data_IF_171362938360
#
_entry.id   IF_171362938360
#
_cell.length_a   1.000
_cell.length_b   1.000
_cell.length_c   1.000
_cell.angle_alpha   90.00
_cell.angle_beta   90.00
_cell.angle_gamma   90.00
#
_symmetry.space_group_name_H-M   'P 1'
#
loop_
_entity.id
_entity.type
_entity.pdbx_description
1 polymer ?
#
# COMPACT_ATOMS: atom_id res chain seq x y z
N UNK A 1 3.46 2.10 -0.92
CA UNK A 1 3.54 3.27 -1.95
C UNK A 1 4.40 3.18 -3.46
N UNK A 2 3.84 3.62 -4.26
CA UNK A 2 4.60 3.82 -5.56
C UNK A 2 3.86 5.34 -6.05
N UNK A 3 5.22 6.24 -6.23
CA UNK A 3 4.84 7.69 -6.28
C UNK A 3 5.07 7.33 -7.93
N UNK A 4 4.29 7.44 -8.76
CA UNK A 4 4.32 7.85 -10.12
C UNK A 4 5.09 8.89 -11.01
N UNK A 5 5.78 9.05 -11.94
CA UNK A 5 5.97 10.13 -13.12
C UNK A 5 5.18 11.30 -13.70
N UNK A 6 3.94 10.80 -12.74
CA UNK A 6 2.87 11.52 -13.21
C UNK A 6 2.27 12.30 -12.08
N UNK A 7 2.92 12.21 -11.36
CA UNK A 7 2.27 12.42 -9.74
C UNK A 7 2.65 13.64 -9.43
N UNK A 8 1.32 14.57 -8.73
CA UNK A 8 1.74 15.19 -7.92
C UNK A 8 2.42 15.22 -6.40
N UNK A 9 3.81 15.94 -6.60
CA UNK A 9 4.78 15.56 -5.81
C UNK A 9 4.04 16.22 -4.16
N UNK A 10 3.76 17.09 -4.40
CA UNK A 10 3.19 17.93 -3.00
C UNK A 10 2.17 16.57 -2.52
N UNK A 11 0.97 16.43 -2.59
CA UNK A 11 0.00 15.03 -2.70
C UNK A 11 0.90 14.06 -2.64
N UNK A 12 1.87 13.66 -3.00
CA UNK A 12 2.33 12.35 -2.56
C UNK A 12 2.96 12.48 -1.44
N UNK A 13 4.25 13.63 -1.33
CA UNK A 13 4.56 13.61 0.23
C UNK A 13 3.69 13.63 1.27
N UNK A 14 2.57 14.06 1.35
CA UNK A 14 1.40 14.38 1.94
C UNK A 14 1.02 12.68 2.68
N UNK A 15 0.88 11.88 1.47
CA UNK A 15 0.33 10.69 1.36
C UNK A 15 1.39 9.64 2.33
N UNK A 16 2.37 10.03 1.61
CA UNK A 16 3.77 9.26 2.06
C UNK A 16 3.65 9.03 3.29
N UNK A 17 4.04 10.73 3.78
CA UNK A 17 4.27 10.93 5.57
C UNK A 17 2.89 10.39 6.56
N UNK A 18 1.89 10.68 5.75
CA UNK A 18 0.61 10.15 6.65
C UNK A 18 0.54 8.93 6.82
N UNK A 19 1.01 7.93 5.61
CA UNK A 19 0.53 6.43 5.59
C UNK A 19 1.78 6.01 6.65
N UNK A 20 2.98 7.12 6.70
CA UNK A 20 4.25 6.27 7.12
C UNK A 20 4.05 6.80 9.11
N UNK A 21 4.09 7.76 9.10
CA UNK A 21 3.97 8.95 10.27
C UNK A 21 3.34 8.46 11.30
N UNK A 22 1.31 8.48 10.98
CA UNK A 22 0.34 8.76 11.91
C UNK A 22 0.56 7.99 12.70
N UNK A 23 0.53 6.27 12.46
CA UNK A 23 0.38 5.01 13.47
C UNK A 23 1.70 4.39 12.62
N UNK A 24 2.59 4.23 13.25
CA UNK A 24 4.09 3.38 12.08
C UNK A 24 3.99 2.09 13.48
N UNK A 25 3.04 1.75 14.08
CA UNK A 25 3.17 0.03 14.55
C UNK A 25 1.89 -0.32 14.11
N UNK A 26 0.97 -0.16 13.21
CA UNK A 26 -0.14 -0.96 12.57
C UNK A 26 0.33 -1.34 11.13
N UNK A 27 -0.30 -2.70 10.82
CA UNK A 27 -0.23 -3.18 9.70
C UNK A 27 -0.44 -2.67 8.41
N UNK A 28 -1.17 -1.35 8.39
CA UNK A 28 -1.44 -0.66 7.19
C UNK A 28 -0.49 0.26 7.08
N UNK A 29 0.48 0.88 7.98
CA UNK A 29 1.51 1.55 7.75
C UNK A 29 2.39 1.02 6.89
N UNK A 30 2.51 2.46 5.51
CA UNK A 30 3.40 2.13 4.92
C UNK A 30 5.29 1.63 5.08
N UNK A 31 5.70 0.66 4.37
CA UNK A 31 6.77 -0.38 5.11
C UNK A 31 7.72 -0.31 3.65
N UNK A 32 7.36 0.37 2.47
CA UNK A 32 8.32 0.84 1.11
C UNK A 32 7.65 1.57 0.48
N UNK A 33 8.30 2.35 -0.05
CA UNK A 33 8.24 3.56 -1.08
C UNK A 33 9.23 3.22 -2.43
N UNK A 34 8.11 3.09 -3.59
CA UNK A 34 8.74 2.82 -4.99
C UNK A 34 8.26 4.76 -5.83
N UNK A 35 9.54 4.87 -6.27
CA UNK A 35 9.54 6.28 -6.98
C UNK A 35 10.11 5.58 -8.06
N UNK A 36 9.00 6.75 -9.40
CA UNK A 36 9.14 6.68 -10.90
C UNK A 36 11.03 7.35 -11.02
N UNK A 37 11.74 6.48 -11.72
CA UNK A 37 12.91 6.94 -12.14
C UNK A 37 12.90 8.12 -12.66
N UNK A 38 12.22 8.93 -13.45
CA UNK A 38 11.97 10.26 -14.10
C UNK A 38 11.84 11.28 -13.27
N UNK A 39 11.53 11.29 -11.82
CA UNK A 39 10.94 12.05 -10.60
C UNK A 39 12.10 11.63 -9.58
N UNK A 40 12.75 10.98 -9.70
CA UNK A 40 13.55 10.59 -8.38
C UNK A 40 14.40 11.85 -7.70
N UNK A 41 14.67 12.29 -8.78
CA UNK A 41 15.88 13.54 -8.56
C UNK A 41 14.72 15.10 -8.02
N UNK A 42 13.84 14.74 -8.25
CA UNK A 42 13.04 15.94 -8.00
C UNK A 42 12.62 15.80 -6.40
N UNK A 43 12.08 14.24 -6.05
CA UNK A 43 11.56 14.31 -5.41
C UNK A 43 11.80 13.19 -4.23
N UNK A 44 13.41 12.58 -4.25
CA UNK A 44 13.76 11.72 -2.97
C UNK A 44 14.30 13.17 -2.41
N UNK A 45 14.88 13.93 -2.42
CA UNK A 45 15.46 15.15 -1.50
C UNK A 45 14.39 15.60 -0.69
N UNK A 46 12.96 15.80 -1.09
CA UNK A 46 12.09 16.29 -1.00
C UNK A 46 11.47 15.16 0.69
N UNK A 47 11.16 14.16 0.21
CA UNK A 47 10.15 13.27 0.95
C UNK A 47 11.39 12.67 1.75
N UNK A 48 12.60 12.58 1.97
CA UNK A 48 13.42 12.11 2.98
C UNK A 48 14.05 13.18 3.99
N UNK A 49 13.66 14.37 3.73
CA UNK A 49 14.09 15.85 4.05
C UNK A 49 12.10 15.21 5.30
N UNK A 50 11.68 15.18 4.86
CA UNK A 50 9.92 15.15 5.77
C UNK A 50 9.87 13.93 5.83
N UNK A 51 10.59 12.58 5.86
CA UNK A 51 10.39 11.41 6.61
C UNK A 51 11.75 11.66 7.73
N UNK A 52 12.66 12.62 7.58
CA UNK A 52 13.78 12.56 8.20
C UNK A 52 13.40 13.43 9.74
N UNK A 53 12.51 14.85 9.39
CA UNK A 53 12.47 15.30 10.43
C UNK A 53 11.37 14.63 11.36
N UNK A 54 10.35 13.21 10.96
CA UNK A 54 9.72 12.95 11.69
C UNK A 54 10.37 11.93 12.33
N UNK A 55 11.57 11.40 12.46
CA UNK A 55 12.32 10.61 12.85
C UNK A 55 12.37 9.08 12.46
N UNK A 56 12.62 9.13 10.69
CA UNK A 56 12.18 8.05 10.05
C UNK A 56 13.19 7.76 9.44
N UNK A 57 14.01 6.66 10.15
CA UNK A 57 15.23 6.20 9.29
C UNK A 57 14.72 5.63 7.79
N UNK A 58 15.61 5.66 6.85
CA UNK A 58 15.37 5.41 5.44
C UNK A 58 16.32 4.83 4.89
N UNK A 59 16.02 3.76 4.21
CA UNK A 59 16.80 2.68 3.60
C UNK A 59 16.59 2.36 1.97
N UNK A 60 17.52 2.37 1.58
CA UNK A 60 17.66 2.25 -0.01
C UNK A 60 18.19 1.34 -0.98
N UNK A 61 18.27 1.52 -1.98
CA UNK A 61 19.48 1.59 -3.31
C UNK A 61 20.37 2.23 -3.17
N UNK A 62 21.07 2.12 -4.31
CA UNK A 62 22.61 2.90 -4.70
C UNK A 62 22.00 4.28 -5.13
N UNK A 63 21.24 4.53 -5.74
CA UNK A 63 19.96 5.95 -5.98
C UNK A 63 19.85 6.40 -4.81
N UNK A 64 18.91 6.07 -4.28
CA UNK A 64 18.57 6.64 -2.80
C UNK A 64 20.03 6.95 -1.75
N UNK A 65 20.49 6.30 -1.38
CA UNK A 65 21.94 6.30 -1.09
C UNK A 65 22.84 7.60 -1.78
N UNK A 66 22.32 7.83 -2.16
CA UNK A 66 22.83 9.91 -3.36
C UNK A 66 22.22 10.87 -2.33
N UNK A 67 21.08 10.49 -2.24
CA UNK A 67 19.84 11.02 -1.05
C UNK A 67 19.91 11.23 0.02
N UNK A 68 21.08 10.39 0.76
CA UNK A 68 21.47 10.26 2.17
C UNK A 68 20.44 8.55 3.12
N UNK A 69 20.24 8.16 1.75
CA UNK A 69 19.50 6.94 2.64
C UNK A 69 20.54 5.91 3.25
N UNK A 70 20.09 5.05 4.29
CA UNK A 70 21.23 4.09 4.56
C UNK A 70 20.84 2.75 3.67
N UNK A 71 21.94 1.93 3.32
CA UNK A 71 21.93 0.92 2.35
C UNK A 71 20.93 -0.23 2.42
N UNK A 72 19.50 -0.52 2.12
CA UNK A 72 18.76 -1.48 2.06
C UNK A 72 19.61 -2.64 1.30
N UNK A 73 19.53 -3.67 2.03
CA UNK A 73 19.34 -5.25 1.05
C UNK A 73 17.92 -5.73 0.97
N UNK A 74 17.89 -6.71 0.34
CA UNK A 74 16.87 -7.49 0.10
C UNK A 74 15.76 -7.95 0.51
N UNK A 75 16.38 -8.24 2.05
CA UNK A 75 15.40 -8.58 2.73
C UNK A 75 14.13 -7.16 3.57
N UNK A 76 14.99 -6.54 3.27
CA UNK A 76 14.08 -5.00 3.76
C UNK A 76 13.02 -4.80 3.41
N UNK A 77 12.95 -5.23 1.25
CA UNK A 77 11.86 -4.94 0.96
C UNK A 77 10.75 -5.80 1.20
N UNK A 78 11.09 -7.28 2.16
CA UNK A 78 9.70 -7.77 2.37
C UNK A 78 9.15 -7.76 4.26
N UNK A 79 10.12 -7.02 4.50
CA UNK A 79 10.05 -6.83 5.87
C UNK A 79 9.09 -6.19 6.58
N UNK A 80 8.16 -6.15 7.70
CA UNK A 80 7.72 -5.65 7.75
C UNK A 80 8.02 -4.38 9.62
N UNK A 81 8.14 -3.57 9.28
CA UNK A 81 9.08 -2.89 10.67
C UNK A 81 8.00 -2.58 11.65
N UNK A 82 6.93 -1.84 11.55
CA UNK A 82 6.25 -1.57 12.51
C UNK A 82 6.69 -0.73 13.43
N UNK A 83 7.71 0.11 12.93
CA UNK A 83 8.65 1.13 13.27
C UNK A 83 8.63 2.41 12.38
N UNK A 84 9.43 3.50 12.83
CA UNK A 84 10.21 4.38 12.52
C UNK A 84 10.82 3.96 10.89
N UNK A 85 10.81 3.35 10.34
CA UNK A 85 11.92 2.86 9.49
C UNK A 85 10.90 2.31 8.08
N UNK A 86 11.47 2.93 7.02
CA UNK A 86 11.31 2.56 5.48
C UNK A 86 12.09 2.26 4.42
N UNK A 87 11.79 1.46 3.37
CA UNK A 87 12.65 1.00 2.63
C UNK A 87 12.41 1.64 1.53
N UNK A 88 13.28 2.08 0.25
CA UNK A 88 12.84 2.62 -0.47
C UNK A 88 13.64 2.83 -1.87
N UNK A 89 12.90 2.25 -2.80
CA UNK A 89 13.35 1.76 -3.86
C UNK A 89 13.01 2.76 -5.48
N UNK A 90 13.55 2.94 -6.41
CA UNK A 90 13.40 3.82 -7.73
C UNK A 90 13.27 2.55 -8.39
N UNK A 91 12.13 2.68 -9.63
CA UNK A 91 11.42 2.00 -10.17
C UNK A 91 11.42 2.34 -11.67
N UNK A 92 11.76 1.34 -12.78
CA UNK A 92 11.49 2.29 -14.24
C UNK A 92 10.21 2.49 -14.45
N UNK A 93 8.80 2.17 -13.94
CA UNK A 93 7.69 1.85 -14.34
C UNK A 93 6.70 1.52 -13.38
N UNK A 94 5.23 1.68 -14.01
CA UNK A 94 4.39 1.35 -13.16
C UNK A 94 4.03 -0.55 -13.18
N UNK A 95 4.82 -1.19 -14.29
CA UNK A 95 5.01 -2.27 -14.25
C UNK A 95 5.97 -2.83 -13.05
N UNK A 96 7.34 -2.54 -13.24
CA UNK A 96 7.90 -2.81 -11.95
C UNK A 96 7.73 -2.79 -10.83
N UNK A 97 6.90 -1.24 -10.75
CA UNK A 97 6.23 -1.10 -9.58
C UNK A 97 5.55 -2.58 -8.50
N UNK A 98 4.39 -2.97 -9.85
CA UNK A 98 3.27 -3.45 -9.63
C UNK A 98 4.23 -5.21 -9.75
N UNK A 99 5.03 -5.46 -9.79
CA UNK A 99 5.70 -6.32 -10.15
C UNK A 99 6.72 -6.69 -8.79
N UNK A 100 7.05 -5.49 -8.48
CA UNK A 100 7.86 -5.56 -6.71
C UNK A 100 6.91 -5.44 -6.10
N UNK A 101 5.63 -4.84 -5.63
CA UNK A 101 4.71 -5.24 -4.53
C UNK A 101 4.20 -6.44 -4.80
N UNK A 102 3.69 -6.80 -6.33
CA UNK A 102 3.26 -8.56 -5.88
C UNK A 102 4.54 -9.70 -5.24
N UNK A 103 5.93 -9.14 -5.41
CA UNK A 103 6.94 -10.41 -4.85
C UNK A 103 7.40 -10.22 -3.48
N UNK A 104 7.11 -8.31 -3.07
CA UNK A 104 7.66 -8.00 -1.19
C UNK A 104 6.45 -8.14 -0.70
N UNK A 105 5.30 -7.47 -1.07
CA UNK A 105 4.31 -7.15 -0.05
C UNK A 105 3.59 -8.25 0.11
N UNK A 106 2.80 -8.30 1.67
CA UNK A 106 1.68 -8.82 2.42
C UNK A 106 0.57 -8.67 1.97
N UNK A 107 0.11 -8.18 0.30
CA UNK A 107 -1.30 -8.00 -0.12
C UNK A 107 -2.56 -7.58 0.91
N UNK A 108 -1.96 -6.41 1.88
CA UNK A 108 -2.30 -5.81 2.56
C UNK A 108 -3.13 -4.54 2.00
N UNK A 109 -2.36 -3.72 2.09
CA UNK A 109 -2.69 -2.11 1.73
C UNK A 109 -1.81 -1.45 0.73
N UNK A 110 -1.81 -1.11 -0.89
CA UNK A 110 -1.35 -0.95 -1.54
C UNK A 110 -1.33 0.62 -2.14
N UNK A 111 -0.75 1.50 -2.39
CA UNK A 111 -1.08 2.55 -2.99
C UNK A 111 -0.04 3.54 -4.10
N UNK A 112 -0.97 3.78 -5.78
CA UNK A 112 -0.28 4.57 -6.67
C UNK A 112 -0.70 6.20 -6.37
N UNK A 113 0.29 6.65 -6.44
CA UNK A 113 0.20 8.35 -6.56
C UNK A 113 0.30 8.76 -8.16
N UNK A 114 -0.86 8.84 -8.77
CA UNK A 114 -0.48 9.13 -9.79
C UNK A 114 -1.49 10.29 -10.79
N UNK A 115 -1.36 11.33 -11.79
CA UNK A 115 -2.29 12.04 -12.49
C UNK A 115 -2.46 11.25 -14.02
N UNK A 116 -1.90 9.95 -14.19
CA UNK A 116 -2.74 9.48 -15.32
C UNK A 116 -3.42 8.37 -15.25
N UNK A 117 -4.25 8.41 -15.91
CA UNK A 117 -5.38 7.67 -15.50
C UNK A 117 -5.38 6.08 -15.87
N UNK A 118 -4.33 5.46 -17.27
CA UNK A 118 -3.82 4.34 -17.77
C UNK A 118 -3.19 4.27 -16.50
N UNK A 119 -2.24 4.43 -15.79
CA UNK A 119 -1.09 4.03 -14.91
C UNK A 119 -2.09 3.70 -13.69
N UNK A 120 -3.21 4.46 -13.47
CA UNK A 120 -3.81 3.97 -11.95
C UNK A 120 -4.50 2.89 -12.34
N UNK A 121 -5.46 3.05 -13.35
CA UNK A 121 -6.26 1.60 -13.83
C UNK A 121 -5.27 0.34 -14.10
N UNK A 122 -4.03 0.53 -14.45
CA UNK A 122 -2.82 -0.56 -14.69
C UNK A 122 -2.93 -1.02 -12.98
N UNK A 123 -2.16 -0.35 -12.43
CA UNK A 123 -1.73 -0.61 -11.27
C UNK A 123 -2.60 -1.11 -10.16
N UNK A 124 -4.65 -0.44 -10.61
CA UNK A 124 -5.41 -1.32 -9.57
C UNK A 124 -5.76 -2.58 -10.33
N UNK A 125 -5.53 -2.99 -11.46
CA UNK A 125 -5.50 -4.36 -12.32
C UNK A 125 -4.51 -5.54 -11.99
N UNK A 126 -3.23 -4.90 -12.09
CA UNK A 126 -2.54 -6.16 -11.32
C UNK A 126 -1.99 -5.65 -9.85
N UNK A 127 -1.72 -4.71 -9.08
CA UNK A 127 -2.04 -5.18 -7.40
C UNK A 127 -2.39 -5.76 -7.05
N UNK A 128 -2.29 -7.48 -5.97
CA UNK A 128 -2.90 -8.02 -5.59
C UNK A 128 -3.36 -8.27 -4.27
N UNK A 129 -3.97 -7.01 -3.61
CA UNK A 129 -3.96 -6.52 -2.17
C UNK A 129 -5.26 -7.01 -1.58
N UNK A 130 -5.73 -6.55 -0.59
CA UNK A 130 -6.79 -6.54 0.44
C UNK A 130 -7.11 -5.12 0.21
N UNK A 131 -6.90 -4.30 -0.07
CA UNK A 131 -7.20 -2.78 -0.50
C UNK A 131 -5.93 -2.12 -1.33
N UNK A 132 -6.40 -1.61 -2.36
CA UNK A 132 -5.70 -0.94 -3.58
C UNK A 132 -6.03 0.55 -3.41
N UNK A 133 -5.48 1.36 -3.83
CA UNK A 133 -5.59 2.98 -3.49
C UNK A 133 -4.97 3.39 -5.14
N UNK A 134 -5.39 4.38 -5.23
CA UNK A 134 -5.20 5.64 -6.17
C UNK A 134 -5.27 6.98 -5.30
N UNK A 135 -4.32 7.30 -5.49
CA UNK A 135 -3.76 8.90 -4.46
C UNK A 135 -4.56 9.44 -3.64
N UNK A 136 -4.64 8.12 -2.40
CA UNK A 136 -4.96 8.18 -1.24
C UNK A 136 -4.20 6.83 0.36
N UNK A 137 -3.95 7.74 1.45
CA UNK A 137 -3.19 6.79 2.30
C UNK A 137 -3.76 5.05 2.60
N UNK A 138 -2.60 4.33 2.91
CA UNK A 138 -2.97 2.94 2.85
C UNK A 138 -3.82 2.81 4.64
N UNK A 139 -3.47 3.99 5.43
CA UNK A 139 -4.00 4.22 6.81
C UNK A 139 -5.71 3.93 6.54
N UNK A 140 -6.00 3.94 5.64
CA UNK A 140 -7.74 4.19 5.17
C UNK A 140 -8.36 2.75 5.21
N UNK A 141 -7.05 1.60 5.38
CA UNK A 141 -7.75 0.19 5.45
C UNK A 141 -7.73 0.15 6.84
N UNK A 142 -9.46 0.35 6.98
CA UNK A 142 -9.37 -0.08 8.43
C UNK A 142 -11.23 0.06 8.78
N UNK A 143 -11.95 -0.68 9.00
CA UNK A 143 -13.24 -1.12 9.01
C UNK A 143 -14.41 0.04 9.52
N UNK A 144 -14.14 1.02 10.33
CA UNK A 144 -14.79 2.28 10.85
C UNK A 144 -14.45 3.01 9.14
N UNK A 145 -13.09 3.34 8.81
CA UNK A 145 -13.08 4.14 7.83
C UNK A 145 -13.86 3.61 6.29
N UNK A 146 -13.64 2.34 6.46
CA UNK A 146 -14.81 1.57 5.19
C UNK A 146 -16.23 1.56 5.40
N UNK A 147 -16.50 2.19 6.91
CA UNK A 147 -18.17 2.16 7.25
C UNK A 147 -18.70 1.65 7.62
N UNK A 148 -17.77 0.00 8.03
CA UNK A 148 -18.66 -1.19 8.38
C UNK A 148 -18.71 -0.51 10.23
N UNK A 149 -18.07 0.14 10.60
CA UNK A 149 -18.63 1.04 11.99
C UNK A 149 -17.63 -0.26 13.37
N UNK A 150 -17.46 -1.39 12.95
CA UNK A 150 -16.52 -2.08 13.60
C UNK A 150 -15.75 -3.40 12.73
N UNK A 151 -14.65 -4.00 13.06
CA UNK A 151 -13.88 -4.68 12.48
C UNK A 151 -13.31 -5.47 13.87
N UNK A 152 -12.90 -6.79 13.43
CA UNK A 152 -12.47 -8.08 14.42
C UNK A 152 -11.02 -7.50 13.97
N UNK A 153 -10.43 -7.31 12.44
CA UNK A 153 -9.60 -7.45 12.22
C UNK A 153 -9.28 -7.27 10.53
N UNK A 154 -8.59 -7.54 9.80
CA UNK A 154 -7.91 -7.30 8.44
C UNK A 154 -7.34 -8.53 7.72
N UNK A 155 -8.05 -9.71 7.17
CA UNK A 155 -7.99 -10.70 6.20
C UNK A 155 -7.24 -10.00 5.16
N UNK A 156 -6.17 -10.76 4.68
CA UNK A 156 -4.89 -11.41 3.74
C UNK A 156 -5.43 -11.76 2.59
N UNK A 157 -6.34 -12.78 3.32
CA UNK A 157 -6.06 -14.15 2.31
C UNK A 157 -7.73 -14.34 1.10
N UNK A 158 -7.37 -14.83 0.24
CA UNK A 158 -8.07 -14.64 -0.83
C UNK A 158 -9.23 -15.20 -0.65
N UNK A 159 -10.08 -16.31 0.69
CA UNK A 159 -10.92 -17.20 0.86
C UNK A 159 -11.42 -16.38 1.69
N UNK A 160 -13.32 -16.53 1.64
CA UNK A 160 -14.32 -16.41 2.64
C UNK A 160 -14.25 -14.69 2.56
N UNK A 161 -13.81 -14.00 3.01
CA UNK A 161 -13.35 -12.36 3.44
C UNK A 161 -11.81 -11.86 2.92
N UNK A 162 -12.41 -10.79 2.55
CA UNK A 162 -11.25 -9.88 2.72
C UNK A 162 -10.68 -8.45 2.51
N UNK A 163 -9.92 -8.13 3.69
CA UNK A 163 -10.02 -6.90 3.79
C UNK A 163 -10.63 -6.80 5.47
N UNK A 164 -11.25 -5.13 5.64
CA UNK A 164 -12.00 -5.27 7.12
C UNK A 164 -13.11 -6.19 7.04
N UNK A 165 -13.02 -6.97 8.64
CA UNK A 165 -14.36 -8.03 8.78
C UNK A 165 -14.55 -7.41 9.70
N UNK A 166 -16.27 -6.96 9.39
CA UNK A 166 -17.34 -6.84 9.78
C UNK A 166 -18.06 -7.75 10.44
N UNK A 167 -19.69 -7.20 10.35
CA UNK A 167 -20.55 -8.39 11.17
C UNK A 167 -21.36 -9.14 9.99
N UNK A 168 -21.13 -8.77 8.25
CA UNK A 168 -21.13 -9.93 7.48
C UNK A 168 -20.46 -10.60 6.87
N UNK A 169 -18.92 -10.09 6.93
CA UNK A 169 -17.73 -11.48 6.84
C UNK A 169 -17.83 -12.71 8.31
N UNK A 170 -18.84 -12.48 9.33
CA UNK A 170 -18.84 -13.54 10.39
C UNK A 170 -20.32 -13.86 10.16
N UNK A 171 -20.89 -14.02 9.08
CA UNK A 171 -22.13 -14.91 8.37
C UNK A 171 -21.57 -15.98 7.64
N UNK A 172 -22.10 -16.98 7.52
CA UNK A 172 -22.38 -17.88 6.14
C UNK A 172 -24.01 -17.75 5.68
N UNK A 173 -23.70 -18.63 4.62
CA UNK A 173 -25.14 -18.34 3.73
C UNK A 173 -25.63 -19.80 3.85
N UNK A 174 -26.74 -20.04 3.73
CA UNK A 174 -27.78 -21.78 3.23
C UNK A 174 -28.71 -21.42 2.46
N UNK A 175 -28.73 -22.83 1.60
CA UNK A 175 -30.26 -22.45 0.69
C UNK A 175 -31.58 -22.58 1.15
N UNK A 176 -32.58 -21.88 1.31
CA UNK A 176 -33.54 -22.49 1.44
C UNK A 176 -34.42 -22.78 -0.39
N UNK A 177 -34.81 -24.10 0.06
CA UNK A 177 -35.88 -24.64 -1.20
C UNK A 177 -37.27 -24.50 -0.69
N UNK A 178 -38.34 -23.77 -0.86
CA UNK A 178 -39.56 -24.06 -0.83
C UNK A 178 -40.60 -24.97 -1.84
N UNK A 179 -41.09 -25.80 -1.67
CA UNK A 179 -41.51 -26.85 -2.84
C UNK A 179 -42.81 -27.13 -2.67
N UNK A 180 -44.02 -27.52 -3.56
CA UNK A 180 -44.99 -27.81 -3.61
C UNK A 180 -45.29 -29.71 -4.41
N UNK A 181 -44.33 -30.02 -4.44
CA UNK A 181 -44.35 -31.41 -5.16
C UNK A 181 -43.28 -31.66 -5.81
N UNK A 182 -42.06 -30.65 -6.26
CA UNK A 182 -41.10 -31.03 -6.77
C UNK A 182 -40.29 -32.47 -6.81
N UNK A 183 -40.03 -32.95 -8.28
CA UNK A 183 -39.63 -34.50 -8.31
C UNK A 183 -38.48 -33.61 -9.37
N UNK A 184 -37.02 -35.10 -8.84
CA UNK A 184 -35.49 -34.46 -9.31
C UNK A 184 -35.86 -34.75 -11.28
#
# INVERSE_FOLDING_TARGET
VYVDESADLQMAERIVVNAKTSRPSVCNAIENLLVHESIADAFLPRIFAALKEKGVEIRGDALCQRYGALPASEEDYSTEFLDYIIAVRVVQDVQEAAQHINRYGTRHSECIVTSDPANADYFTEHVDAAAVYVNASTRFTDGEEFGFGAEIGISTQKLHARGPMGPRELTSYKYIVRGTGQIR
#
